data_IF_464345193382
#
_entry.id   IF_464345193382
#
_cell.length_a   1.000
_cell.length_b   1.000
_cell.length_c   1.000
_cell.angle_alpha   90.00
_cell.angle_beta   90.00
_cell.angle_gamma   90.00
#
_symmetry.space_group_name_H-M   'P 1'
#
loop_
_entity.id
_entity.type
_entity.pdbx_description
1 polymer ?
#
# COMPACT_ATOMS: atom_id res chain seq x y z
N UNK A 1 -18.04 -33.20 20.95
CA UNK A 1 -16.81 -32.99 20.31
C UNK A 1 -17.42 -31.91 19.46
N UNK A 2 -16.95 -30.13 19.58
CA UNK A 2 -17.21 -29.49 18.24
C UNK A 2 -16.05 -29.14 17.62
N UNK A 3 -16.80 -29.20 16.31
CA UNK A 3 -15.90 -28.86 15.00
C UNK A 3 -15.55 -27.60 14.94
N UNK A 4 -13.66 -27.64 14.89
CA UNK A 4 -13.02 -26.53 14.75
C UNK A 4 -14.39 -25.58 14.18
N UNK A 5 -13.93 -23.96 14.39
CA UNK A 5 -14.93 -23.42 13.83
C UNK A 5 -14.17 -23.07 12.10
N UNK A 6 -14.26 -23.09 11.15
CA UNK A 6 -13.76 -23.00 9.67
C UNK A 6 -12.95 -21.59 9.73
N UNK A 7 -13.56 -20.62 10.54
CA UNK A 7 -12.21 -19.55 10.48
C UNK A 7 -11.30 -19.22 11.79
N UNK A 8 -10.44 -18.85 11.31
CA UNK A 8 -9.07 -18.75 12.63
C UNK A 8 -8.04 -18.10 11.69
N UNK A 9 -7.14 -17.21 12.32
CA UNK A 9 -6.23 -16.37 12.46
C UNK A 9 -4.81 -17.42 12.55
N UNK A 10 -3.76 -16.82 12.26
CA UNK A 10 -3.00 -17.22 13.09
C UNK A 10 -1.96 -16.91 14.22
N UNK A 11 -1.31 -17.51 14.89
CA UNK A 11 -0.82 -17.39 16.08
C UNK A 11 -0.37 -16.21 16.54
N UNK A 12 0.19 -15.59 15.83
CA UNK A 12 0.88 -14.32 15.70
C UNK A 12 -0.23 -12.66 15.30
N UNK A 13 -1.55 -13.53 15.13
CA UNK A 13 -2.81 -12.28 14.83
C UNK A 13 -2.83 -11.34 16.33
N UNK A 14 -2.87 -10.71 16.01
CA UNK A 14 -3.54 -8.99 16.89
C UNK A 14 -4.36 -8.24 16.54
N UNK A 15 -5.28 -7.70 16.85
CA UNK A 15 -6.56 -7.21 16.09
C UNK A 15 -6.02 -5.40 16.47
N UNK A 16 -4.79 -5.15 17.81
CA UNK A 16 -4.86 -4.10 17.99
C UNK A 16 -3.42 -3.75 16.89
N UNK A 17 -2.86 -4.34 16.80
CA UNK A 17 -1.82 -4.09 15.29
C UNK A 17 -2.30 -3.97 14.43
N UNK A 18 -3.22 -4.65 13.61
CA UNK A 18 -4.00 -4.56 12.83
C UNK A 18 -5.08 -3.00 12.47
N UNK A 19 -5.41 -2.47 13.59
CA UNK A 19 -5.92 -1.05 13.99
C UNK A 19 -4.41 -0.40 13.80
N UNK A 20 -3.46 -0.49 14.19
CA UNK A 20 -2.22 0.62 14.67
C UNK A 20 -2.14 0.67 12.87
N UNK A 21 -2.13 -0.80 11.81
CA UNK A 21 -1.85 -0.42 10.74
C UNK A 21 -2.30 0.22 9.66
N UNK A 22 -3.82 0.01 10.28
CA UNK A 22 -4.88 0.57 9.57
C UNK A 22 -4.51 2.41 9.80
N UNK A 23 -4.29 2.66 10.99
CA UNK A 23 -4.03 3.90 11.39
C UNK A 23 -2.79 4.82 10.88
N UNK A 24 -1.95 4.36 10.72
CA UNK A 24 -1.11 4.39 9.66
C UNK A 24 -0.92 4.79 8.60
N UNK A 25 -1.90 3.56 8.24
CA UNK A 25 -1.93 3.68 6.68
C UNK A 25 -2.96 4.98 6.52
N UNK A 26 -4.04 5.80 6.88
CA UNK A 26 -4.81 6.97 7.04
C UNK A 26 -3.85 7.78 6.81
N UNK A 27 -2.96 8.25 8.11
CA UNK A 27 -1.71 9.03 8.01
C UNK A 27 -0.68 9.24 6.48
N UNK A 28 -0.72 7.99 6.17
CA UNK A 28 -0.06 8.52 5.16
C UNK A 28 -0.51 8.47 3.68
N UNK A 29 -1.89 8.49 3.76
CA UNK A 29 -2.60 8.68 2.76
C UNK A 29 -3.17 10.23 2.69
N UNK A 30 -2.99 11.01 4.55
CA UNK A 30 -3.23 12.39 4.25
C UNK A 30 -2.38 12.33 3.76
N UNK A 31 -1.07 12.86 4.42
CA UNK A 31 0.41 13.26 4.43
C UNK A 31 1.12 13.27 2.77
N UNK A 32 0.53 11.97 1.92
CA UNK A 32 0.38 11.87 0.60
C UNK A 32 -0.76 12.85 -0.31
N UNK A 33 -2.00 12.96 0.29
CA UNK A 33 -2.70 14.00 -0.50
C UNK A 33 -2.28 15.20 -0.48
N UNK A 34 -2.31 15.72 0.66
CA UNK A 34 -1.42 17.26 0.96
C UNK A 34 -0.55 17.79 -0.37
N UNK A 35 0.23 16.98 -0.76
CA UNK A 35 1.48 16.91 -1.47
C UNK A 35 1.15 16.96 -3.43
N UNK A 36 0.05 16.31 -3.94
CA UNK A 36 -0.61 15.95 -5.29
C UNK A 36 -0.80 17.60 -5.23
N UNK A 37 -0.63 17.33 -6.76
CA UNK A 37 -0.86 18.69 -7.30
C UNK A 37 -1.65 18.53 -8.82
N UNK A 38 -2.48 19.29 -9.43
CA UNK A 38 -2.82 19.13 -10.79
C UNK A 38 -1.03 19.02 -11.57
N UNK A 39 -1.51 18.11 -12.74
CA UNK A 39 -0.21 18.28 -13.44
C UNK A 39 1.12 17.04 -12.68
N UNK A 40 1.03 16.69 -11.71
CA UNK A 40 1.89 15.54 -11.29
C UNK A 40 1.44 13.99 -12.06
N UNK A 41 2.85 13.65 -12.22
CA UNK A 41 2.35 12.13 -13.27
C UNK A 41 2.17 11.25 -12.14
N UNK A 42 1.75 10.01 -12.32
CA UNK A 42 1.50 8.64 -11.33
C UNK A 42 3.00 8.23 -10.82
N UNK A 43 4.01 8.50 -11.75
CA UNK A 43 4.98 7.85 -11.20
C UNK A 43 5.77 8.86 -10.41
N UNK A 44 5.75 9.95 -10.69
CA UNK A 44 6.47 11.23 -9.11
C UNK A 44 5.18 10.65 -7.61
N UNK A 45 3.76 10.46 -7.87
CA UNK A 45 3.64 10.15 -6.74
C UNK A 45 3.67 9.26 -6.21
N UNK A 46 3.93 7.87 -7.04
CA UNK A 46 4.30 7.11 -5.99
C UNK A 46 5.94 6.81 -5.56
N UNK A 47 6.93 7.68 -5.85
CA UNK A 47 7.73 7.85 -5.81
C UNK A 47 7.86 8.72 -4.25
N UNK A 48 6.93 9.62 -4.17
CA UNK A 48 6.57 10.78 -3.46
C UNK A 48 6.03 9.60 -2.23
N UNK A 49 5.09 8.69 -2.19
CA UNK A 49 4.22 8.02 -1.62
C UNK A 49 5.26 7.25 -1.01
N UNK A 50 6.71 6.79 -1.57
CA UNK A 50 7.65 5.96 -1.04
C UNK A 50 8.37 6.58 0.30
N UNK A 51 8.59 7.84 -0.02
CA UNK A 51 9.23 8.83 0.49
C UNK A 51 8.19 9.24 2.13
N UNK A 52 6.69 9.37 1.74
CA UNK A 52 6.15 8.88 2.98
C UNK A 52 6.21 8.01 3.99
N UNK A 53 6.11 7.19 3.30
CA UNK A 53 5.89 5.66 4.17
C UNK A 53 7.35 5.25 4.75
N UNK A 54 8.48 5.65 4.13
CA UNK A 54 9.87 5.86 4.69
C UNK A 54 10.11 6.54 6.05
N UNK A 55 9.42 8.04 5.85
CA UNK A 55 8.99 8.60 7.18
C UNK A 55 8.25 8.19 8.23
N UNK A 56 7.15 7.81 8.20
CA UNK A 56 6.04 6.45 9.04
C UNK A 56 7.11 5.48 9.35
N UNK A 57 8.20 4.84 9.04
CA UNK A 57 8.99 3.32 9.46
C UNK A 57 7.93 2.54 8.70
N UNK A 58 6.85 2.71 7.67
CA UNK A 58 6.28 1.86 7.25
C UNK A 58 6.88 1.15 5.66
N UNK A 59 8.22 0.66 5.82
CA UNK A 59 8.73 0.10 4.46
C UNK A 59 8.77 -1.38 4.66
N UNK A 60 7.86 -1.89 5.00
CA UNK A 60 7.61 -3.37 4.86
C UNK A 60 6.47 -3.63 4.21
N UNK A 61 6.30 -3.28 3.11
CA UNK A 61 5.15 -4.03 2.07
C UNK A 61 5.53 -4.92 1.49
N UNK A 62 4.46 -5.80 1.41
CA UNK A 62 4.34 -7.01 0.44
C UNK A 62 4.06 -6.69 -1.23
N UNK A 63 3.40 -5.66 -0.93
CA UNK A 63 2.77 -5.19 -2.68
C UNK A 63 3.34 -3.88 -3.16
N UNK A 64 4.01 -3.83 -3.92
CA UNK A 64 4.43 -1.91 -4.66
C UNK A 64 3.13 -1.50 -4.21
N UNK A 65 3.57 0.04 -4.30
CA UNK A 65 2.62 0.83 -4.09
C UNK A 65 2.12 1.15 -5.15
N UNK A 66 0.70 1.94 -5.27
CA UNK A 66 0.25 2.30 -6.84
C UNK A 66 -0.53 3.29 -6.10
N UNK A 67 -0.51 4.35 -7.01
CA UNK A 67 -1.08 5.53 -7.45
C UNK A 67 -1.68 5.91 -8.71
N UNK A 68 -2.69 6.59 -8.74
CA UNK A 68 -3.52 6.41 -10.00
C UNK A 68 -4.51 7.48 -9.90
N UNK A 69 -4.07 8.23 -11.35
CA UNK A 69 -5.06 9.86 -11.55
C UNK A 69 -6.34 9.33 -12.76
N UNK A 70 -7.29 9.71 -12.47
CA UNK A 70 -8.28 9.61 -13.47
C UNK A 70 -8.88 8.16 -13.50
N UNK A 71 -9.44 8.07 -14.89
CA UNK A 71 -10.09 7.00 -15.13
C UNK A 71 -9.27 5.51 -15.14
N UNK A 72 -7.98 5.80 -14.62
CA UNK A 72 -7.21 4.32 -14.80
C UNK A 72 -8.08 3.51 -13.54
N UNK A 73 -9.40 3.53 -13.20
CA UNK A 73 -9.46 1.76 -12.67
C UNK A 73 -9.83 0.85 -12.82
N UNK A 74 -9.20 0.21 -14.02
CA UNK A 74 -9.09 -0.84 -14.76
C UNK A 74 -8.39 -1.74 -13.65
N UNK A 75 -8.54 -2.84 -13.34
CA UNK A 75 -7.99 -3.90 -12.65
C UNK A 75 -6.34 -4.17 -13.72
N UNK A 76 -5.44 -3.52 -13.31
CA UNK A 76 -3.84 -3.48 -13.97
C UNK A 76 -3.49 -4.70 -13.26
N UNK A 77 -3.29 -5.83 -13.89
CA UNK A 77 -1.90 -6.86 -13.71
C UNK A 77 -0.87 -5.72 -13.39
N UNK A 78 -0.15 -6.13 -12.59
CA UNK A 78 1.22 -5.57 -13.25
C UNK A 78 2.02 -6.72 -13.18
N UNK A 79 2.08 -6.47 -14.53
CA UNK A 79 3.44 -6.81 -15.25
C UNK A 79 4.19 -5.81 -15.39
N UNK A 80 5.77 -6.45 -14.08
CA UNK A 80 7.00 -6.02 -14.29
C UNK A 80 7.28 -6.26 -15.50
N UNK A 81 7.85 -5.22 -16.31
CA UNK A 81 8.71 -5.53 -17.38
C UNK A 81 9.73 -5.69 -17.30
N UNK A 82 10.25 -7.00 -17.14
CA UNK A 82 12.12 -7.26 -16.87
C UNK A 82 12.40 -6.63 -17.69
N UNK A 83 13.66 -5.78 -17.54
CA UNK A 83 14.16 -5.46 -18.96
C UNK A 83 15.14 -6.35 -19.60
N UNK A 84 15.43 -6.73 -20.86
CA UNK A 84 16.13 -7.78 -20.99
C UNK A 84 17.59 -7.44 -20.95
N UNK A 85 17.98 -8.61 -19.98
CA UNK A 85 19.20 -8.67 -19.63
C UNK A 85 20.24 -8.33 -21.11
N UNK A 86 21.58 -7.32 -20.66
CA UNK A 86 23.05 -7.39 -21.56
C UNK A 86 23.35 -8.95 -21.36
#
# INVERSE_FOLDING_TARGET
MNAPSKEAVGAAYSIDSMRHAQAMTWRAIEQLSQQIRPGMLESEARELGKQVLAQLDMQRIWHPLLVRFGANNYPFAVFETKAPGL
#
